data_IF_590054507190
#
_entry.id   IF_590054507190
#
_cell.length_a   1.000
_cell.length_b   1.000
_cell.length_c   1.000
_cell.angle_alpha   90.00
_cell.angle_beta   90.00
_cell.angle_gamma   90.00
#
_symmetry.space_group_name_H-M   'P 1'
#
loop_
_entity.id
_entity.type
_entity.pdbx_description
1 polymer ?
#
# COMPACT_ATOMS: atom_id res chain seq x y z
N UNK A 1 23.62 21.39 -0.08
CA UNK A 1 23.16 20.96 -0.99
C UNK A 1 22.40 20.01 -0.27
N UNK A 2 20.85 20.38 -0.58
CA UNK A 2 19.62 19.77 0.63
C UNK A 2 19.67 18.26 -0.30
N UNK A 3 20.18 16.76 0.35
CA UNK A 3 19.65 15.68 0.11
C UNK A 3 19.01 15.61 -0.01
N UNK A 4 17.69 15.66 -1.35
CA UNK A 4 16.35 15.43 -1.72
C UNK A 4 16.49 14.10 -1.06
N UNK A 5 15.91 12.99 -0.12
CA UNK A 5 15.75 11.87 -0.20
C UNK A 5 15.01 11.48 -1.46
N UNK A 6 15.14 10.11 -2.58
CA UNK A 6 14.93 10.12 -3.51
C UNK A 6 13.57 9.54 -2.93
N UNK A 7 12.68 10.02 -4.43
CA UNK A 7 11.17 9.98 -4.00
C UNK A 7 10.98 8.34 -3.84
N UNK A 8 11.55 7.27 -4.60
CA UNK A 8 11.50 6.03 -4.30
C UNK A 8 11.65 5.42 -2.66
N UNK A 9 13.00 6.43 -2.12
CA UNK A 9 13.88 6.20 -0.81
C UNK A 9 12.40 6.03 0.33
N UNK A 10 11.50 7.59 -0.19
CA UNK A 10 10.54 8.12 0.87
C UNK A 10 9.19 6.99 0.98
N UNK A 11 8.89 6.54 -0.28
CA UNK A 11 7.71 5.45 -0.76
C UNK A 11 7.99 4.46 0.08
N UNK A 12 9.57 4.11 0.00
CA UNK A 12 9.57 2.76 1.02
C UNK A 12 9.42 2.93 1.95
N UNK A 13 9.84 3.90 2.61
CA UNK A 13 9.82 4.32 3.99
C UNK A 13 8.19 4.26 4.59
N UNK A 14 7.49 4.62 3.39
CA UNK A 14 5.76 5.30 4.13
C UNK A 14 5.19 4.03 3.92
N UNK A 15 5.42 2.77 2.89
CA UNK A 15 4.86 1.77 2.46
C UNK A 15 5.46 0.91 4.14
N UNK A 16 6.51 0.82 4.75
CA UNK A 16 7.06 0.10 5.67
C UNK A 16 6.40 0.75 7.01
N UNK A 17 5.97 1.61 6.91
CA UNK A 17 5.18 2.40 8.11
C UNK A 17 3.82 1.96 8.29
N UNK A 18 3.41 2.16 7.08
CA UNK A 18 1.68 1.59 7.01
C UNK A 18 1.76 0.34 7.49
N UNK A 19 2.59 -0.68 6.77
CA UNK A 19 2.43 -2.58 6.90
C UNK A 19 2.77 -2.56 8.34
N UNK A 20 3.27 -1.64 9.14
CA UNK A 20 3.65 -2.37 10.59
C UNK A 20 2.74 -1.92 11.29
N UNK A 21 1.80 -0.41 11.21
CA UNK A 21 0.86 0.30 11.45
C UNK A 21 -0.16 -1.15 11.47
N UNK A 22 -0.96 -1.59 10.28
CA UNK A 22 -1.49 -2.29 10.07
C UNK A 22 -1.21 -3.30 10.76
N UNK A 23 -0.24 -4.35 10.86
CA UNK A 23 0.38 -5.52 11.58
C UNK A 23 0.31 -5.23 13.24
N UNK A 24 0.27 -3.93 13.59
CA UNK A 24 0.14 -3.60 15.12
C UNK A 24 -1.23 -3.13 15.68
N UNK A 25 -1.94 -2.81 14.76
CA UNK A 25 -3.43 -2.77 15.00
C UNK A 25 -4.56 -3.27 13.43
N UNK A 26 -4.99 -4.68 13.55
CA UNK A 26 -5.55 -4.70 12.57
C UNK A 26 -6.90 -4.48 12.68
N UNK A 27 -7.68 -3.75 13.82
CA UNK A 27 -8.73 -3.54 13.78
C UNK A 27 -8.74 -2.16 13.07
N UNK A 28 -8.28 -1.22 13.18
CA UNK A 28 -8.02 -0.41 12.35
C UNK A 28 -7.63 -0.04 10.94
N UNK A 29 -7.49 -1.31 10.36
CA UNK A 29 -6.85 -1.52 8.60
C UNK A 29 -7.31 -0.49 8.06
N UNK A 30 -9.09 -0.63 7.90
CA UNK A 30 -9.63 0.79 6.77
C UNK A 30 -8.91 2.05 7.24
N UNK A 31 -8.87 2.61 8.39
CA UNK A 31 -8.56 3.73 8.42
C UNK A 31 -6.36 3.76 8.28
N UNK A 32 -6.35 2.78 8.52
CA UNK A 32 -4.50 2.96 7.87
C UNK A 32 -4.44 2.77 6.88
N UNK A 33 -5.23 2.00 5.67
CA UNK A 33 -4.85 2.13 4.35
C UNK A 33 -5.21 3.74 3.87
N UNK A 34 -6.70 4.08 4.58
CA UNK A 34 -7.14 5.62 4.20
C UNK A 34 -5.50 6.65 4.07
N UNK A 35 -4.99 6.32 5.43
CA UNK A 35 -4.20 7.06 5.77
C UNK A 35 -2.68 7.36 4.97
N UNK A 36 -2.99 6.08 4.53
CA UNK A 36 -1.07 5.65 3.65
C UNK A 36 -1.21 5.89 2.70
N UNK A 37 -2.84 6.28 1.59
CA UNK A 37 -2.89 6.60 0.33
C UNK A 37 -2.60 8.34 0.43
N UNK A 38 -3.45 8.89 1.86
CA UNK A 38 -2.84 10.32 1.67
C UNK A 38 -1.70 10.45 2.14
N UNK A 39 -0.76 10.11 2.78
CA UNK A 39 0.65 10.32 2.72
C UNK A 39 1.47 9.83 1.35
N UNK A 40 0.59 8.63 0.59
CA UNK A 40 1.22 8.78 -0.78
C UNK A 40 0.94 9.59 -1.92
N UNK A 41 -0.17 10.28 -1.70
CA UNK A 41 -0.46 10.97 -2.89
C UNK A 41 0.61 12.13 -3.22
N UNK A 42 0.99 12.75 -2.25
CA UNK A 42 2.25 13.75 -2.88
C UNK A 42 3.28 12.87 -4.40
N UNK A 43 3.51 11.35 -3.79
CA UNK A 43 4.65 10.57 -4.72
C UNK A 43 3.97 10.20 -5.86
N UNK A 44 2.78 10.15 -5.76
CA UNK A 44 2.32 9.60 -7.31
C UNK A 44 3.21 9.84 -8.41
N UNK A 45 2.81 11.37 -9.21
CA UNK A 45 3.86 11.70 -9.85
C UNK A 45 5.22 11.90 -10.03
N UNK A 46 6.25 11.28 -8.83
CA UNK A 46 7.62 11.11 -8.72
C UNK A 46 8.28 10.29 -8.49
N UNK A 47 7.46 9.21 -7.51
CA UNK A 47 8.12 8.06 -7.64
C UNK A 47 7.83 6.53 -8.46
N UNK A 48 8.82 5.94 -8.31
CA UNK A 48 8.59 4.79 -9.93
C UNK A 48 7.16 4.09 -9.38
N UNK A 49 7.01 3.39 -8.16
CA UNK A 49 5.77 3.17 -7.55
C UNK A 49 5.24 3.71 -6.69
N UNK A 50 5.06 4.98 -7.22
CA UNK A 50 4.33 6.02 -6.23
C UNK A 50 2.28 5.83 -6.55
N UNK A 51 2.05 5.67 -7.84
CA UNK A 51 0.52 5.49 -8.41
C UNK A 51 0.33 4.10 -8.12
N UNK A 52 0.96 3.27 -7.92
CA UNK A 52 0.68 1.88 -8.05
C UNK A 52 0.50 1.90 -6.04
N UNK A 53 1.07 2.28 -5.42
CA UNK A 53 1.19 2.15 -3.83
C UNK A 53 -0.33 2.65 -3.39
N UNK A 54 -0.26 4.24 -4.20
CA UNK A 54 -1.40 4.94 -3.53
C UNK A 54 -2.69 4.06 -4.38
N UNK A 55 -2.73 3.28 -5.44
CA UNK A 55 -3.99 2.47 -5.71
C UNK A 55 -4.24 1.48 -4.90
N UNK A 56 -3.18 0.58 -4.82
CA UNK A 56 -3.39 -0.82 -3.74
C UNK A 56 -3.77 -0.20 -2.64
N UNK A 57 -3.46 0.76 -1.78
CA UNK A 57 -4.27 1.49 -0.17
C UNK A 57 -5.59 1.63 -0.48
N UNK A 58 -5.96 2.36 -1.56
CA UNK A 58 -7.16 3.11 -1.52
C UNK A 58 -8.24 1.29 -2.08
N UNK A 59 -7.81 0.98 -3.01
CA UNK A 59 -8.57 -0.69 -3.53
C UNK A 59 -8.59 -1.31 -2.17
N UNK A 60 -7.71 -1.49 -1.02
CA UNK A 60 -7.41 -2.16 0.35
C UNK A 60 -8.82 -1.75 0.86
N UNK A 61 -9.04 -0.08 1.14
CA UNK A 61 -9.85 0.12 2.05
C UNK A 61 -11.28 0.42 1.26
N UNK A 62 -11.28 0.59 -0.41
CA UNK A 62 -12.70 0.03 -0.70
C UNK A 62 -13.56 -0.97 -0.71
N UNK A 63 -12.88 -2.25 -0.04
CA UNK A 63 -13.76 -3.75 0.16
C UNK A 63 -14.51 -3.40 1.59
N UNK A 64 -14.12 -2.40 2.18
CA UNK A 64 -14.91 -1.59 3.73
C UNK A 64 -15.76 -0.99 2.92
N UNK A 65 -15.07 0.43 2.68
CA UNK A 65 -15.42 1.74 1.95
C UNK A 65 -16.87 1.73 1.09
N UNK A 66 -16.24 1.31 -0.03
CA UNK A 66 -17.42 1.41 -1.26
C UNK A 66 -18.31 0.84 -1.06
N UNK A 67 -19.18 1.53 -1.36
CA UNK A 67 -20.71 1.50 -1.63
C UNK A 67 -21.40 0.19 -2.46
N UNK A 68 -20.48 0.09 -3.25
CA UNK A 68 -20.24 -0.54 -5.08
C UNK A 68 -19.36 -1.95 -4.68
N UNK A 69 -18.86 -1.75 -3.68
CA UNK A 69 -17.82 -2.96 -3.18
C UNK A 69 -18.36 -4.30 -2.20
N UNK A 70 -17.41 -5.04 -1.72
CA UNK A 70 -17.88 -6.27 -1.11
C UNK A 70 -18.36 -5.75 0.20
N UNK A 71 -18.28 -4.58 0.88
CA UNK A 71 -18.53 -4.03 2.08
C UNK A 71 -18.10 -5.24 3.57
N UNK A 72 -16.89 -5.36 3.42
CA UNK A 72 -16.43 -6.55 4.33
C UNK A 72 -15.83 -6.20 4.77
N UNK A 73 -15.50 -5.44 6.01
CA UNK A 73 -14.77 -5.65 7.31
C UNK A 73 -13.60 -6.66 7.21
N UNK A 74 -14.03 -7.78 7.29
CA UNK A 74 -13.41 -8.68 7.34
C UNK A 74 -11.78 -8.99 6.05
N UNK A 75 -12.66 -8.96 4.93
CA UNK A 75 -12.25 -8.77 4.09
C UNK A 75 -11.13 -7.89 3.79
N UNK A 76 -11.45 -6.79 4.05
CA UNK A 76 -10.31 -5.53 4.43
C UNK A 76 -9.21 -5.71 5.64
N UNK A 77 -9.34 -6.38 6.67
CA UNK A 77 -8.22 -7.05 7.93
C UNK A 77 -7.60 -7.51 6.72
N UNK A 78 -8.37 -9.23 6.71
CA UNK A 78 -7.32 -9.86 5.83
C UNK A 78 -6.18 -9.62 4.89
N UNK A 79 -6.76 -8.99 3.48
CA UNK A 79 -6.47 -8.39 2.48
C UNK A 79 -4.96 -7.22 2.88
N UNK A 80 -5.20 -6.87 3.50
CA UNK A 80 -4.86 -5.83 3.88
C UNK A 80 -3.34 -6.18 5.02
N UNK A 81 -3.97 -6.72 5.71
CA UNK A 81 -2.65 -7.72 6.78
C UNK A 81 -1.65 -8.52 5.49
N UNK A 82 -2.19 -8.97 4.66
CA UNK A 82 -1.37 -9.87 3.71
C UNK A 82 -0.52 -9.28 2.77
N UNK A 83 -0.80 -8.02 2.60
CA UNK A 83 0.04 -7.23 1.52
C UNK A 83 0.84 -6.37 2.49
N UNK A 84 0.40 -5.72 3.91
CA UNK A 84 1.64 -5.77 4.98
C UNK A 84 2.97 -6.75 5.30
N UNK A 85 2.25 -8.20 5.76
CA UNK A 85 2.83 -9.12 5.93
C UNK A 85 4.13 -9.35 4.46
N UNK A 86 3.45 -9.19 3.29
CA UNK A 86 4.39 -9.56 1.95
C UNK A 86 5.38 -8.21 1.75
N UNK A 87 4.82 -7.18 2.22
CA UNK A 87 5.65 -5.57 1.80
C UNK A 87 7.03 -6.01 2.59
N UNK A 88 6.79 -5.88 4.06
CA UNK A 88 7.87 -6.58 5.20
C UNK A 88 8.58 -7.79 4.73
N UNK A 89 8.34 -8.62 4.35
CA UNK A 89 8.81 -9.78 3.47
C UNK A 89 9.62 -9.84 2.41
N UNK A 90 9.83 -8.56 2.12
CA UNK A 90 10.28 -8.08 0.61
C UNK A 90 11.41 -7.35 1.15
N UNK A 91 12.28 -7.62 0.33
CA UNK A 91 13.87 -6.91 0.29
C UNK A 91 13.99 -5.36 -0.62
N UNK A 92 13.37 -4.42 0.44
CA UNK A 92 12.86 -2.87 -0.10
C UNK A 92 14.29 -2.54 -0.52
N UNK A 93 15.71 -2.86 -0.55
CA UNK A 93 16.70 -2.21 -0.66
C UNK A 93 17.27 -2.79 -2.14
N UNK A 94 16.63 -3.61 -2.51
CA UNK A 94 16.89 -4.26 -3.88
C UNK A 94 15.64 -3.57 -5.06
N UNK A 95 15.92 -2.97 -6.31
CA UNK A 95 14.72 -3.01 -6.96
C UNK A 95 13.96 -3.73 -7.65
N UNK A 96 14.45 -4.99 -7.64
CA UNK A 96 13.35 -6.18 -8.25
C UNK A 96 12.38 -6.98 -7.14
N UNK A 97 12.84 -6.87 -5.60
CA UNK A 97 11.90 -7.34 -5.11
C UNK A 97 10.80 -6.62 -4.89
N UNK A 98 11.02 -5.54 -4.82
CA UNK A 98 10.16 -4.06 -4.88
C UNK A 98 9.00 -3.90 -6.21
N UNK A 99 10.05 -3.96 -7.00
CA UNK A 99 9.23 -3.92 -8.67
C UNK A 99 7.98 -5.36 -8.74
N UNK A 100 8.43 -6.16 -7.81
CA UNK A 100 7.66 -7.77 -7.75
C UNK A 100 6.58 -7.35 -6.92
N UNK A 101 6.96 -6.79 -6.34
CA UNK A 101 5.65 -6.89 -4.98
C UNK A 101 4.91 -5.44 -5.48
N UNK A 102 4.49 -4.42 -6.92
CA UNK A 102 4.08 -3.53 -6.85
C UNK A 102 3.38 -4.01 -8.10
N UNK A 103 4.31 -5.51 -9.03
CA UNK A 103 3.15 -6.29 -9.86
C UNK A 103 2.34 -7.04 -9.64
N UNK A 104 2.22 -7.54 -8.42
CA UNK A 104 1.46 -8.33 -8.01
C UNK A 104 0.25 -7.60 -7.27
N UNK A 105 0.53 -6.28 -6.53
CA UNK A 105 -0.69 -5.69 -6.05
C UNK A 105 -0.88 -4.36 -6.85
N UNK A 106 -0.74 -4.48 -8.09
CA UNK A 106 -1.33 -3.32 -8.99
C UNK A 106 -2.71 -3.60 -9.61
N UNK A 107 -3.67 -2.62 -9.13
CA UNK A 107 -4.87 -2.84 -9.32
C UNK A 107 -5.61 -1.80 -10.37
N UNK A 108 -4.42 -1.45 -10.99
CA UNK A 108 -5.17 -0.92 -12.42
C UNK A 108 -5.33 -2.01 -13.53
N UNK A 109 -5.29 -2.83 -13.56
CA UNK A 109 -5.44 -4.10 -14.49
C UNK A 109 -6.48 -4.80 -13.86
N UNK A 110 -7.11 -4.65 -12.63
CA UNK A 110 -8.79 -5.46 -11.71
C UNK A 110 -8.32 -5.23 -10.52
N UNK A 111 -9.16 -6.19 -9.62
CA UNK A 111 -9.06 -5.90 -8.35
C UNK A 111 -8.03 -6.55 -7.78
N UNK A 112 -7.67 -5.93 -6.44
CA UNK A 112 -6.41 -6.53 -5.95
C UNK A 112 -6.69 -8.32 -5.28
N UNK A 113 -7.59 -8.30 -5.38
CA UNK A 113 -8.59 -9.86 -4.43
C UNK A 113 -9.07 -10.83 -5.49
N UNK A 114 -9.15 -10.74 -6.25
CA UNK A 114 -9.54 -11.25 -7.33
C UNK A 114 -8.14 -12.80 -7.52
#
# INVERSE_FOLDING_TARGET
MESSVEPDAYLVLAMTEAAQRVLSDPAATYRIAHDAMAELLPLVPTARHGGVAYSMWGSLADLQGDPRGPQSERECILRTRLAAEEWLATDSSRHEPVAAYFARWDTRTGPAWD
#
